data_IF_297715651654
#
_entry.id   IF_297715651654
#
_cell.length_a   1.000
_cell.length_b   1.000
_cell.length_c   1.000
_cell.angle_alpha   90.00
_cell.angle_beta   90.00
_cell.angle_gamma   90.00
#
_symmetry.space_group_name_H-M   'P 1'
#
loop_
_entity.id
_entity.type
_entity.pdbx_description
1 polymer ?
#
# COMPACT_ATOMS: atom_id res chain seq x y z
N UNK A 1 15.32 11.69 -19.69
CA UNK A 1 15.15 10.62 -19.14
C UNK A 1 13.55 10.70 -19.86
N UNK A 2 12.79 11.83 -19.78
CA UNK A 2 11.55 11.45 -19.89
C UNK A 2 10.61 11.20 -21.62
N UNK A 3 11.77 12.26 -22.47
CA UNK A 3 11.39 11.80 -23.95
C UNK A 3 11.80 10.64 -24.26
N UNK A 4 12.58 9.68 -23.49
CA UNK A 4 13.06 8.47 -24.06
C UNK A 4 11.68 7.65 -23.84
N UNK A 5 10.85 7.85 -22.33
CA UNK A 5 9.53 7.06 -22.11
C UNK A 5 8.80 7.54 -23.24
N UNK A 6 8.69 8.72 -23.33
CA UNK A 6 7.37 9.53 -24.45
C UNK A 6 7.64 8.50 -26.24
N UNK A 7 9.17 8.53 -26.37
CA UNK A 7 9.62 7.76 -27.84
C UNK A 7 9.30 6.35 -27.54
N UNK A 8 9.11 5.39 -26.46
CA UNK A 8 8.67 4.31 -26.38
C UNK A 8 7.25 3.74 -26.40
N UNK A 9 6.54 4.73 -25.87
CA UNK A 9 5.04 4.90 -26.02
C UNK A 9 5.02 4.94 -26.96
N UNK A 10 5.23 5.68 -27.75
CA UNK A 10 4.79 6.28 -29.35
C UNK A 10 4.95 4.60 -30.27
N UNK A 11 6.30 4.17 -30.10
CA UNK A 11 6.19 2.78 -30.61
C UNK A 11 5.59 1.87 -30.37
N UNK A 12 5.26 1.84 -29.24
CA UNK A 12 4.21 0.88 -28.58
C UNK A 12 2.88 0.91 -29.04
N UNK A 13 2.55 2.42 -29.69
CA UNK A 13 0.99 2.69 -29.96
C UNK A 13 1.14 2.35 -31.49
N UNK A 14 2.24 2.35 -31.98
CA UNK A 14 2.99 2.13 -33.58
C UNK A 14 2.74 0.61 -33.44
N UNK A 15 3.03 -0.09 -33.22
CA UNK A 15 3.17 -2.04 -32.75
C UNK A 15 1.75 -2.04 -32.31
N UNK A 16 1.23 -1.46 -31.70
CA UNK A 16 -0.58 -2.16 -31.16
C UNK A 16 -1.27 -1.87 -32.43
N UNK A 17 -1.14 -0.57 -33.36
CA UNK A 17 -2.10 -0.35 -34.44
C UNK A 17 -2.13 -1.54 -35.94
N UNK A 18 -0.57 -1.64 -35.77
CA UNK A 18 0.47 -2.90 -36.89
C UNK A 18 -0.26 -4.50 -36.58
N UNK A 19 -0.54 -4.43 -35.47
CA UNK A 19 -0.89 -5.82 -34.83
C UNK A 19 -2.25 -5.83 -35.27
N UNK A 20 -3.13 -4.84 -35.31
CA UNK A 20 -4.28 -4.79 -34.86
C UNK A 20 -4.85 -4.67 -36.76
N UNK A 21 -3.84 -4.57 -37.27
CA UNK A 21 -4.19 -4.41 -39.18
C UNK A 21 -3.78 -5.59 -40.16
N UNK A 22 -3.24 -6.61 -40.00
CA UNK A 22 -3.42 -8.11 -40.32
C UNK A 22 -4.00 -9.62 -39.18
N UNK A 23 -3.86 -10.23 -40.67
CA UNK A 23 -4.34 -11.94 -40.34
C UNK A 23 -3.56 -12.42 -39.06
N UNK A 24 -3.91 -12.04 -37.80
CA UNK A 24 -3.08 -12.58 -37.09
C UNK A 24 -2.38 -13.71 -36.82
N UNK A 25 -1.45 -13.87 -36.69
CA UNK A 25 -0.28 -14.86 -36.56
C UNK A 25 0.19 -14.70 -35.16
N UNK A 26 -0.02 -16.24 -34.54
CA UNK A 26 -0.06 -16.25 -33.50
C UNK A 26 1.40 -15.72 -32.48
N UNK A 27 2.01 -15.44 -32.83
CA UNK A 27 3.18 -14.41 -32.69
C UNK A 27 2.51 -12.85 -32.27
N UNK A 28 2.00 -12.06 -32.52
CA UNK A 28 1.45 -11.24 -31.93
C UNK A 28 0.46 -11.12 -30.75
N UNK A 29 -0.20 -12.17 -30.46
CA UNK A 29 -1.03 -12.31 -29.24
C UNK A 29 0.04 -12.75 -28.15
N UNK A 30 1.31 -13.35 -28.22
CA UNK A 30 2.38 -13.78 -27.48
C UNK A 30 3.32 -12.44 -26.91
N UNK A 31 2.96 -11.59 -27.56
CA UNK A 31 3.90 -9.78 -27.68
C UNK A 31 3.55 -9.16 -26.79
N UNK A 32 1.52 -8.96 -26.78
CA UNK A 32 0.72 -8.40 -26.30
C UNK A 32 0.36 -8.99 -24.86
N UNK A 33 0.52 -10.63 -24.58
CA UNK A 33 0.22 -11.07 -23.18
C UNK A 33 1.88 -10.47 -22.37
N UNK A 34 2.51 -10.69 -23.24
CA UNK A 34 3.88 -10.43 -22.38
C UNK A 34 4.04 -9.20 -22.07
N UNK A 35 3.95 -7.55 -22.76
CA UNK A 35 3.24 -6.59 -22.20
C UNK A 35 2.43 -6.52 -21.15
N UNK A 36 1.18 -7.02 -21.22
CA UNK A 36 0.19 -7.02 -19.93
C UNK A 36 1.12 -7.59 -18.92
N UNK A 37 1.75 -8.78 -19.11
CA UNK A 37 2.36 -9.36 -18.15
C UNK A 37 3.44 -8.85 -17.24
N UNK A 38 4.25 -7.60 -18.12
CA UNK A 38 5.09 -7.11 -17.65
C UNK A 38 4.58 -5.80 -17.42
N UNK A 39 3.80 -5.04 -17.46
CA UNK A 39 3.12 -4.15 -16.91
C UNK A 39 2.55 -4.38 -15.53
N UNK A 40 1.90 -5.95 -15.34
CA UNK A 40 1.73 -6.50 -14.12
C UNK A 40 2.37 -6.65 -13.29
N UNK A 41 3.72 -7.41 -13.87
CA UNK A 41 4.65 -7.61 -12.85
C UNK A 41 5.03 -6.15 -12.22
N UNK A 42 5.40 -5.15 -13.14
CA UNK A 42 5.93 -3.85 -12.85
C UNK A 42 4.80 -2.81 -11.44
N UNK A 43 3.63 -3.20 -11.83
CA UNK A 43 2.79 -2.65 -11.03
C UNK A 43 2.12 -3.36 -9.90
N UNK A 44 2.26 -4.62 -9.82
CA UNK A 44 2.41 -5.64 -8.62
C UNK A 44 3.53 -5.59 -7.96
N UNK A 45 3.23 -4.71 -6.62
CA UNK A 45 4.34 -4.81 -5.96
C UNK A 45 4.65 -6.02 -5.27
N UNK A 46 5.33 -6.80 -6.38
CA UNK A 46 6.14 -8.45 -6.24
C UNK A 46 6.75 -8.91 -4.89
N UNK A 47 7.49 -7.41 -4.96
CA UNK A 47 8.04 -7.56 -3.11
C UNK A 47 7.17 -7.80 -2.26
N UNK A 48 6.03 -6.56 -2.12
CA UNK A 48 5.20 -7.01 -1.54
C UNK A 48 4.70 -8.43 -1.10
N UNK A 49 4.47 -9.05 -2.10
CA UNK A 49 3.04 -10.40 -2.40
C UNK A 49 4.51 -11.23 -1.38
N UNK A 50 5.96 -11.23 -1.66
CA UNK A 50 6.84 -12.19 -1.10
C UNK A 50 6.76 -12.25 -0.23
N UNK A 51 7.51 -10.33 0.26
CA UNK A 51 6.95 -10.27 1.69
C UNK A 51 5.78 -10.77 2.87
N UNK A 52 4.98 -10.50 2.05
CA UNK A 52 3.48 -10.70 2.51
C UNK A 52 3.07 -12.17 2.99
N UNK A 53 4.09 -12.71 1.83
CA UNK A 53 3.92 -14.46 2.03
C UNK A 53 5.07 -15.02 3.19
N UNK A 54 6.20 -14.71 3.62
CA UNK A 54 7.09 -14.52 4.13
C UNK A 54 6.27 -14.04 5.45
N UNK A 55 5.90 -12.90 5.62
CA UNK A 55 5.76 -12.30 7.16
C UNK A 55 4.04 -13.38 7.89
N UNK A 56 3.53 -14.30 6.51
CA UNK A 56 2.49 -15.08 6.57
C UNK A 56 3.16 -16.28 7.65
N UNK A 57 4.31 -16.84 7.42
CA UNK A 57 5.10 -18.00 8.06
C UNK A 57 5.72 -17.24 9.55
N UNK A 58 5.83 -16.17 9.51
CA UNK A 58 6.60 -15.56 10.76
C UNK A 58 5.51 -15.09 11.41
N UNK A 59 4.28 -14.92 11.21
CA UNK A 59 3.18 -14.67 12.32
C UNK A 59 2.63 -16.41 12.42
N UNK A 60 2.78 -17.15 12.09
CA UNK A 60 2.45 -18.63 12.74
C UNK A 60 3.28 -18.89 13.48
N UNK A 61 4.69 -18.46 13.74
CA UNK A 61 6.02 -18.61 14.90
C UNK A 61 5.77 -17.97 15.94
N UNK A 62 5.57 -16.23 16.07
CA UNK A 62 5.49 -15.86 17.18
C UNK A 62 4.27 -14.98 17.56
N UNK A 63 3.34 -15.38 18.35
CA UNK A 63 2.24 -15.29 19.00
C UNK A 63 2.29 -13.67 19.94
N UNK A 64 2.82 -12.92 19.78
CA UNK A 64 2.98 -11.14 19.68
C UNK A 64 3.35 -10.38 18.59
N UNK A 65 2.00 -10.40 17.98
CA UNK A 65 2.10 -9.00 17.12
C UNK A 65 2.16 -7.63 17.56
N UNK A 66 3.60 -7.10 17.21
CA UNK A 66 4.36 -5.85 18.17
C UNK A 66 3.64 -4.90 17.09
N UNK A 67 3.01 -3.63 17.79
CA UNK A 67 2.39 -2.65 16.67
C UNK A 67 3.27 -1.92 16.06
N UNK A 68 4.54 -1.75 16.68
CA UNK A 68 5.91 -1.17 15.94
C UNK A 68 6.28 -2.31 14.20
N UNK A 69 6.04 -3.50 14.13
CA UNK A 69 5.89 -4.16 13.37
C UNK A 69 4.37 -4.21 12.48
N UNK A 70 3.78 -3.86 12.63
CA UNK A 70 2.45 -3.53 11.81
C UNK A 70 2.94 -1.66 11.79
N UNK A 71 3.48 -0.75 12.11
CA UNK A 71 3.59 0.32 11.52
C UNK A 71 4.28 0.65 10.26
N UNK A 72 5.41 -0.42 10.32
CA UNK A 72 6.94 -0.82 9.25
C UNK A 72 5.61 -1.42 8.07
N UNK A 73 4.24 -2.13 8.28
CA UNK A 73 4.18 -2.66 6.97
C UNK A 73 2.80 -1.91 5.86
N UNK A 74 3.08 -2.57 4.91
CA UNK A 74 2.58 -2.00 3.65
C UNK A 74 1.29 -1.53 4.42
N UNK A 75 0.37 -0.55 3.06
CA UNK A 75 -0.52 0.35 2.81
C UNK A 75 -1.99 -1.18 3.51
N UNK A 76 -1.88 -2.18 2.94
CA UNK A 76 -2.45 -3.37 3.48
C UNK A 76 -2.48 -3.65 4.41
N UNK A 77 -1.93 -3.47 5.59
CA UNK A 77 -1.99 -3.68 7.52
C UNK A 77 -3.28 -2.55 7.82
N UNK A 78 -4.07 -1.73 7.03
CA UNK A 78 -4.74 -0.50 7.39
C UNK A 78 -5.91 -1.32 8.28
N UNK A 79 -6.69 -2.17 7.76
CA UNK A 79 -7.88 -3.06 8.14
C UNK A 79 -7.47 -3.65 9.42
N UNK A 80 -6.25 -4.32 9.79
CA UNK A 80 -5.72 -4.38 11.07
C UNK A 80 -5.79 -3.85 12.24
N UNK A 81 -5.01 -2.92 11.64
CA UNK A 81 -4.86 -1.41 12.56
C UNK A 81 -6.05 -0.67 12.97
N UNK A 82 -7.33 -0.69 12.18
CA UNK A 82 -8.46 -0.54 12.53
C UNK A 82 -9.05 -1.38 13.32
N UNK A 83 -8.58 -2.96 13.87
CA UNK A 83 -9.31 -3.12 14.89
C UNK A 83 -8.57 -3.08 15.72
N UNK A 84 -7.30 -3.18 15.65
CA UNK A 84 -6.30 -2.82 16.80
C UNK A 84 -6.57 -1.36 17.44
N UNK A 85 -7.18 -0.65 16.68
CA UNK A 85 -7.71 1.05 17.16
C UNK A 85 -9.21 1.03 17.88
N UNK A 86 -9.58 -0.14 17.80
CA UNK A 86 -10.81 -0.48 18.87
C UNK A 86 -10.50 -1.13 19.74
N UNK A 87 -9.44 -1.71 20.15
CA UNK A 87 -9.14 -2.68 21.40
C UNK A 87 -9.02 -2.19 22.71
N UNK A 88 -9.78 -2.66 23.99
CA UNK A 88 -9.68 -2.68 25.11
C UNK A 88 -8.33 -1.97 25.55
N UNK A 89 -7.43 -2.46 25.40
CA UNK A 89 -6.29 -1.57 25.49
C UNK A 89 -5.91 -0.30 25.04
N UNK A 90 -5.66 0.84 26.11
CA UNK A 90 -5.78 2.11 25.71
C UNK A 90 -4.46 2.05 25.04
N UNK A 91 -3.34 2.05 25.55
CA UNK A 91 -1.97 2.10 24.69
C UNK A 91 -2.28 1.70 23.38
N UNK A 92 -2.42 0.23 23.05
CA UNK A 92 -2.75 -0.33 21.85
C UNK A 92 -3.44 0.34 21.10
N UNK A 93 -4.68 0.43 21.59
CA UNK A 93 -5.70 1.31 20.46
C UNK A 93 -5.33 2.87 20.40
N UNK A 94 -4.68 3.20 21.01
CA UNK A 94 -3.90 4.91 20.73
C UNK A 94 -2.53 4.66 19.89
N UNK A 95 -1.92 4.10 19.96
CA UNK A 95 -0.72 3.44 19.28
C UNK A 95 -1.08 3.44 17.87
N UNK A 96 -2.13 2.48 17.58
CA UNK A 96 -2.54 1.60 16.44
C UNK A 96 -3.38 3.33 15.34
N UNK A 97 -4.27 4.01 16.45
CA UNK A 97 -4.85 5.25 16.12
C UNK A 97 -3.67 6.33 15.32
N UNK A 98 -2.37 6.66 16.19
CA UNK A 98 -1.43 7.26 16.00
C UNK A 98 -1.23 6.73 14.80
N UNK A 99 -0.64 5.79 14.09
CA UNK A 99 -0.45 5.08 12.80
C UNK A 99 -0.90 5.26 11.73
N UNK A 100 -2.07 5.22 11.89
CA UNK A 100 -3.42 5.13 10.48
C UNK A 100 -3.29 6.79 10.58
N UNK A 101 -3.38 7.84 11.46
CA UNK A 101 -2.94 9.49 11.23
C UNK A 101 -1.92 9.54 10.49
N UNK A 102 -0.90 9.09 10.50
CA UNK A 102 0.13 9.20 9.84
C UNK A 102 0.21 8.66 8.52
N UNK A 103 -0.21 7.28 8.22
CA UNK A 103 -0.42 6.86 7.12
C UNK A 103 -1.82 7.78 6.39
N UNK A 104 -2.58 8.24 7.00
CA UNK A 104 -3.86 9.32 6.04
C UNK A 104 -3.11 10.48 5.92
N UNK A 105 -2.30 11.00 6.47
CA UNK A 105 -1.31 12.41 6.58
C UNK A 105 -0.52 11.69 5.25
N UNK A 106 0.10 10.87 4.81
CA UNK A 106 0.98 10.54 3.58
C UNK A 106 0.47 10.17 2.25
N UNK A 107 -0.65 9.66 2.56
CA UNK A 107 -1.89 9.56 1.55
C UNK A 107 -2.46 11.31 1.09
N UNK A 108 -2.83 11.96 1.89
CA UNK A 108 -2.62 13.17 1.53
C UNK A 108 -2.37 14.03 0.39
N UNK A 109 -0.94 13.53 0.88
CA UNK A 109 -0.16 14.08 -0.12
C UNK A 109 0.07 14.23 -2.05
N UNK A 110 -0.03 15.34 -2.43
CA UNK A 110 -0.06 14.87 -3.55
C UNK A 110 1.04 14.30 -4.40
N UNK A 111 0.70 13.23 -5.37
CA UNK A 111 1.77 11.84 -5.63
C UNK A 111 1.68 11.67 -7.13
N UNK A 112 3.02 12.20 -8.21
CA UNK A 112 3.17 11.16 -9.31
C UNK A 112 1.91 10.32 -9.77
N UNK A 113 1.64 10.32 -10.67
CA UNK A 113 0.53 9.15 -10.90
C UNK A 113 1.45 7.91 -11.41
N UNK A 114 2.29 8.18 -11.77
CA UNK A 114 3.47 6.93 -12.18
C UNK A 114 3.46 6.45 -10.73
N UNK A 115 3.32 6.68 -9.45
CA UNK A 115 3.46 5.94 -8.48
C UNK A 115 2.39 5.72 -7.72
N UNK A 116 1.82 5.58 -8.51
CA UNK A 116 -0.12 4.95 -8.23
C UNK A 116 0.16 3.34 -7.72
N UNK A 117 -0.69 3.02 -6.72
CA UNK A 117 -0.52 1.85 -6.06
C UNK A 117 -1.45 1.02 -5.04
N UNK A 118 -1.93 0.17 -5.45
CA UNK A 118 -3.57 -0.29 -5.34
C UNK A 118 -3.79 -0.29 -3.81
N UNK A 119 -2.80 -1.10 -3.00
CA UNK A 119 -2.81 -0.65 -1.65
C UNK A 119 -3.07 1.20 -0.83
N UNK A 120 -2.25 1.62 -1.87
CA UNK A 120 -2.18 3.29 -1.37
C UNK A 120 -3.99 3.73 -1.32
N UNK A 121 -4.11 3.01 -2.70
CA UNK A 121 -6.14 3.15 -2.76
C UNK A 121 -7.06 2.61 -2.17
N UNK A 122 -7.11 1.47 -1.76
CA UNK A 122 -7.82 0.82 -1.02
C UNK A 122 -7.65 1.27 0.08
N UNK A 123 -6.47 1.51 0.71
CA UNK A 123 -6.00 2.76 2.17
C UNK A 123 -7.09 3.54 2.39
N UNK A 124 -6.50 4.59 1.12
CA UNK A 124 -6.81 5.71 1.46
C UNK A 124 -8.68 5.89 1.21
N UNK A 125 -9.17 4.73 0.69
CA UNK A 125 -10.59 4.70 0.77
C UNK A 125 -11.44 4.24 2.47
N UNK A 126 -10.60 3.64 2.38
CA UNK A 126 -10.72 2.89 3.90
C UNK A 126 -10.48 4.05 5.10
N UNK A 127 -9.68 4.84 5.04
CA UNK A 127 -9.25 6.22 5.76
C UNK A 127 -10.11 7.23 5.89
N UNK A 128 -10.56 7.29 4.86
CA UNK A 128 -11.77 8.31 4.56
C UNK A 128 -12.84 8.08 5.38
N UNK A 129 -13.03 7.29 5.62
CA UNK A 129 -14.18 7.38 6.27
C UNK A 129 -14.01 7.25 8.31
N UNK A 130 -12.90 7.48 8.53
CA UNK A 130 -12.50 7.97 10.27
C UNK A 130 -11.89 9.38 10.58
N UNK A 131 -12.10 10.08 11.62
CA UNK A 131 -11.76 10.63 12.06
C UNK A 131 -10.33 10.67 12.70
N UNK A 132 -9.69 10.60 12.57
CA UNK A 132 -8.28 9.95 13.10
C UNK A 132 -7.46 11.52 13.97
N UNK A 133 -7.06 11.68 15.05
CA UNK A 133 -6.57 12.34 15.73
C UNK A 133 -4.64 11.42 16.36
N UNK A 134 -3.71 12.59 16.51
CA UNK A 134 -2.73 12.43 16.86
C UNK A 134 -2.39 12.18 17.90
N UNK A 135 -2.28 11.25 19.39
CA UNK A 135 -2.12 11.48 20.82
C UNK A 135 -0.93 11.16 21.08
N UNK A 136 -0.26 11.91 22.14
CA UNK A 136 1.15 11.82 22.76
C UNK A 136 0.86 11.38 23.57
N UNK A 137 1.44 9.73 23.93
CA UNK A 137 1.22 9.19 24.68
C UNK A 137 2.02 9.69 26.53
N UNK A 138 3.14 10.21 26.28
CA UNK A 138 3.69 10.93 27.44
C UNK A 138 3.56 11.68 27.96
N UNK A 139 2.15 12.75 27.49
CA UNK A 139 1.41 13.58 28.41
C UNK A 139 0.83 13.17 29.33
N UNK A 140 -0.01 11.97 28.63
CA UNK A 140 -0.93 11.07 29.52
C UNK A 140 -0.86 10.73 30.79
N UNK A 141 0.21 9.99 31.04
CA UNK A 141 0.53 9.72 32.12
C UNK A 141 0.74 10.63 33.14
N UNK A 142 1.75 11.59 33.37
CA UNK A 142 1.88 12.61 33.94
C UNK A 142 0.13 13.48 34.68
N UNK A 143 -0.79 13.70 33.54
CA UNK A 143 -1.70 13.77 34.17
C UNK A 143 -2.70 13.32 35.48
N UNK A 144 -2.22 11.87 35.63
CA UNK A 144 -3.17 11.18 36.21
C UNK A 144 -2.51 10.78 37.59
N UNK A 145 -1.25 10.86 38.17
CA UNK A 145 -0.65 10.69 39.67
C UNK A 145 -0.43 12.17 39.88
N UNK A 146 -1.33 13.71 39.49
CA UNK A 146 -1.23 14.52 40.74
C UNK A 146 -2.83 14.80 41.41
N UNK A 147 -3.59 13.96 40.92
CA UNK A 147 -5.29 13.68 42.06
C UNK A 147 -5.16 12.46 42.92
N UNK A 148 -3.99 12.15 43.52
CA UNK A 148 -3.87 11.29 44.65
C UNK A 148 -2.89 12.16 45.99
#
# INVERSE_FOLDING_TARGET
TQAFMVFILVLLITALLKVWRKDTKLINAYIFFTIIFYVAINYLNIDAIVANNNISVYKKCTQNIDVQYLNSLSYDSVPSLIKLMKSEKREISVKAENYLYLKKRELSKNTPWQSFNISKYKAKKILSKYNLNYTNLDTTEKGNTNER
#
